data_IF_985617290922
#
_entry.id   IF_985617290922
#
_cell.length_a   1.000
_cell.length_b   1.000
_cell.length_c   1.000
_cell.angle_alpha   90.00
_cell.angle_beta   90.00
_cell.angle_gamma   90.00
#
_symmetry.space_group_name_H-M   'P 1'
#
loop_
_entity.id
_entity.type
_entity.pdbx_description
1 polymer ?
#
# COMPACT_ATOMS: atom_id res chain seq x y z
N UNK A 1 4.51 -55.74 -0.81
CA UNK A 1 3.74 -57.07 -1.09
C UNK A 1 3.99 -57.52 -2.45
N UNK A 2 3.88 -59.28 -2.08
CA UNK A 2 4.65 -60.28 -2.81
C UNK A 2 3.18 -60.40 -4.16
N UNK A 3 3.44 -59.85 -5.23
CA UNK A 3 2.71 -60.60 -6.14
C UNK A 3 1.81 -61.92 -6.46
N UNK A 4 2.24 -63.04 -5.70
CA UNK A 4 1.44 -63.97 -5.32
C UNK A 4 0.05 -63.98 -4.47
N UNK A 5 0.16 -63.08 -3.69
CA UNK A 5 -0.94 -62.97 -2.60
C UNK A 5 -2.23 -62.16 -3.41
N UNK A 6 -2.03 -60.89 -4.54
CA UNK A 6 -2.43 -60.12 -5.17
C UNK A 6 -3.79 -60.95 -5.47
N UNK A 7 -5.35 -60.66 -5.21
CA UNK A 7 -6.42 -61.97 -5.58
C UNK A 7 -6.44 -61.43 -7.42
N UNK A 8 -6.61 -62.39 -8.17
CA UNK A 8 -7.23 -62.09 -9.66
C UNK A 8 -8.29 -60.75 -10.02
N UNK A 9 -7.90 -60.13 -10.53
CA UNK A 9 -8.35 -58.64 -10.54
C UNK A 9 -8.24 -57.54 -9.70
N UNK A 10 -7.30 -57.75 -8.58
CA UNK A 10 -6.98 -56.59 -8.28
C UNK A 10 -5.30 -56.48 -8.93
N UNK A 11 -5.01 -55.07 -8.51
CA UNK A 11 -3.78 -54.69 -9.10
C UNK A 11 -2.92 -53.91 -7.92
N UNK A 12 -1.35 -54.06 -7.74
CA UNK A 12 -0.38 -53.38 -6.85
C UNK A 12 -0.38 -51.96 -6.48
N UNK A 13 -0.35 -51.90 -7.91
CA UNK A 13 0.08 -50.64 -8.07
C UNK A 13 -0.57 -49.67 -9.40
N UNK A 14 -1.13 -48.55 -9.17
CA UNK A 14 -1.40 -47.74 -10.52
C UNK A 14 -1.67 -46.33 -10.93
N UNK A 15 -0.62 -46.01 -11.30
CA UNK A 15 -0.52 -44.64 -11.60
C UNK A 15 -1.38 -43.96 -12.33
N UNK A 16 -1.73 -42.72 -12.48
CA UNK A 16 -2.72 -41.99 -13.37
C UNK A 16 -3.83 -42.48 -13.38
N UNK A 17 -4.68 -43.31 -12.37
CA UNK A 17 -6.14 -43.87 -12.84
C UNK A 17 -6.88 -43.15 -10.91
N UNK A 18 -8.27 -43.12 -11.15
CA UNK A 18 -9.03 -42.93 -10.41
C UNK A 18 -9.97 -43.67 -10.18
N UNK A 19 -10.14 -44.15 -8.92
CA UNK A 19 -11.45 -45.60 -8.89
C UNK A 19 -12.96 -44.33 -8.89
N UNK A 20 -13.66 -44.49 -9.92
CA UNK A 20 -14.71 -44.07 -10.40
C UNK A 20 -16.17 -44.39 -9.34
N UNK A 21 -16.82 -44.07 -8.60
CA UNK A 21 -18.16 -44.69 -8.85
C UNK A 21 -18.84 -43.21 -9.10
N UNK A 22 -19.60 -43.32 -10.15
CA UNK A 22 -21.17 -42.39 -10.66
C UNK A 22 -22.17 -43.41 -10.06
N UNK A 23 -23.01 -42.69 -9.53
CA UNK A 23 -24.77 -42.95 -9.19
C UNK A 23 -25.11 -43.65 -10.50
N UNK A 24 -25.14 -44.61 -10.44
CA UNK A 24 -25.73 -46.32 -11.73
C UNK A 24 -24.54 -46.54 -12.15
N UNK A 25 -23.28 -46.62 -12.34
CA UNK A 25 -22.74 -47.44 -12.83
C UNK A 25 -21.85 -48.37 -11.43
N UNK A 26 -21.24 -49.77 -12.28
CA UNK A 26 -20.42 -50.51 -11.03
C UNK A 26 -19.60 -50.22 -10.28
N UNK A 27 -19.83 -50.71 -9.09
CA UNK A 27 -18.53 -50.38 -8.12
C UNK A 27 -16.92 -50.62 -8.71
N UNK A 28 -16.32 -49.87 -8.88
CA UNK A 28 -14.91 -50.42 -8.89
C UNK A 28 -14.33 -50.35 -10.66
N UNK A 29 -15.18 -49.31 -10.91
CA UNK A 29 -14.29 -48.82 -12.55
C UNK A 29 -13.29 -48.15 -12.06
N UNK A 30 -12.12 -48.39 -13.06
CA UNK A 30 -10.89 -48.04 -12.56
C UNK A 30 -10.90 -46.53 -14.16
N UNK A 31 -10.69 -45.70 -14.20
CA UNK A 31 -10.48 -44.42 -15.07
C UNK A 31 -8.90 -43.67 -15.01
N UNK A 32 -8.87 -43.67 -16.68
CA UNK A 32 -7.54 -42.81 -16.27
C UNK A 32 -7.71 -41.64 -15.71
N UNK A 33 -7.23 -41.06 -14.64
CA UNK A 33 -6.81 -39.47 -14.13
C UNK A 33 -7.06 -39.11 -15.45
N UNK A 34 -7.59 -37.56 -16.27
CA UNK A 34 -7.74 -36.67 -16.49
C UNK A 34 -6.34 -35.45 -16.86
N UNK A 35 -5.85 -35.19 -17.81
CA UNK A 35 -4.35 -34.89 -17.52
C UNK A 35 -4.89 -33.57 -17.52
N UNK A 36 -3.92 -32.48 -17.07
CA UNK A 36 -4.28 -31.31 -16.74
C UNK A 36 -4.53 -30.19 -18.32
N UNK A 37 -5.75 -29.46 -18.45
CA UNK A 37 -6.04 -28.79 -19.51
C UNK A 37 -5.50 -27.42 -19.59
N UNK A 38 -5.02 -26.98 -20.50
CA UNK A 38 -4.10 -26.01 -20.54
C UNK A 38 -5.41 -25.01 -20.77
N UNK A 39 -5.84 -24.11 -19.91
CA UNK A 39 -6.93 -23.21 -20.05
C UNK A 39 -6.29 -21.55 -20.69
N UNK A 40 -5.11 -21.14 -20.82
CA UNK A 40 -4.86 -20.08 -21.37
C UNK A 40 -3.17 -20.44 -21.66
N UNK A 41 -2.82 -19.37 -22.41
CA UNK A 41 -1.46 -19.29 -23.07
C UNK A 41 -1.39 -17.83 -22.33
N UNK A 42 -0.11 -17.43 -21.24
CA UNK A 42 -0.08 -16.10 -21.27
C UNK A 42 1.12 -15.39 -22.33
N UNK A 43 0.26 -14.54 -23.18
CA UNK A 43 1.26 -13.46 -23.95
C UNK A 43 1.21 -12.12 -23.20
N UNK A 44 2.73 -11.43 -23.46
CA UNK A 44 2.56 -10.03 -23.06
C UNK A 44 3.33 -9.65 -24.14
N UNK A 45 3.05 -8.52 -24.89
CA UNK A 45 3.66 -7.84 -25.62
C UNK A 45 3.86 -8.57 -27.23
N UNK A 46 2.87 -9.56 -27.57
CA UNK A 46 2.87 -10.42 -28.39
C UNK A 46 3.88 -11.62 -28.45
N UNK A 47 4.66 -11.78 -26.92
CA UNK A 47 5.74 -12.61 -26.57
C UNK A 47 5.32 -13.74 -25.46
N UNK A 48 5.12 -14.64 -25.51
CA UNK A 48 4.74 -15.64 -25.08
C UNK A 48 6.01 -15.76 -23.91
N UNK A 49 5.70 -16.25 -22.66
CA UNK A 49 6.43 -15.81 -21.52
C UNK A 49 7.77 -16.65 -21.65
N UNK A 50 8.65 -16.34 -20.71
CA UNK A 50 9.73 -17.52 -21.01
C UNK A 50 9.56 -19.07 -20.43
N UNK A 51 10.52 -19.92 -20.43
CA UNK A 51 10.74 -21.23 -20.36
C UNK A 51 11.11 -21.49 -18.29
N UNK A 52 11.86 -20.00 -17.85
CA UNK A 52 12.04 -19.94 -16.83
C UNK A 52 10.83 -19.13 -16.19
N UNK A 53 9.55 -18.67 -16.77
CA UNK A 53 8.24 -18.02 -15.70
C UNK A 53 7.80 -18.86 -14.92
N UNK A 54 7.27 -18.91 -13.89
CA UNK A 54 6.89 -19.31 -12.24
C UNK A 54 5.87 -18.75 -12.15
N UNK A 55 4.50 -19.42 -12.03
CA UNK A 55 3.86 -19.38 -11.01
C UNK A 55 4.09 -19.24 -9.50
N UNK A 56 4.17 -17.97 -8.45
CA UNK A 56 4.57 -18.01 -6.79
C UNK A 56 3.66 -18.19 -6.31
N UNK A 57 2.02 -17.97 -6.68
CA UNK A 57 1.02 -17.93 -6.09
C UNK A 57 0.05 -17.96 -6.64
N UNK A 58 -1.38 -18.24 -6.21
CA UNK A 58 -2.56 -18.54 -6.94
C UNK A 58 -3.78 -18.87 -5.60
N UNK A 59 -4.38 -18.31 -6.33
CA UNK A 59 -6.04 -17.97 -5.55
C UNK A 59 -7.46 -18.13 -6.25
N UNK A 60 -8.23 -18.88 -5.92
CA UNK A 60 -9.49 -19.31 -6.35
C UNK A 60 -10.21 -18.36 -5.87
N UNK A 61 -11.06 -17.91 -6.11
CA UNK A 61 -12.29 -17.18 -6.18
C UNK A 61 -13.56 -17.79 -6.86
N UNK A 62 -14.19 -18.91 -5.91
CA UNK A 62 -15.07 -19.97 -6.13
C UNK A 62 -16.51 -19.20 -6.49
N UNK A 63 -16.78 -18.08 -5.69
CA UNK A 63 -18.16 -16.84 -5.90
C UNK A 63 -18.47 -16.58 -7.29
N UNK A 64 -17.02 -16.08 -8.09
CA UNK A 64 -17.02 -15.51 -9.79
C UNK A 64 -16.57 -16.12 -10.36
N UNK A 65 -16.25 -17.65 -9.93
CA UNK A 65 -15.27 -18.53 -11.02
C UNK A 65 -14.10 -18.06 -11.61
N UNK A 66 -13.53 -17.56 -10.89
CA UNK A 66 -12.20 -16.83 -11.31
C UNK A 66 -11.02 -17.10 -10.15
N UNK A 67 -10.11 -17.52 -10.97
CA UNK A 67 -8.68 -17.90 -10.84
C UNK A 67 -7.75 -16.49 -11.00
N UNK A 68 -6.97 -16.42 -9.90
CA UNK A 68 -5.67 -15.34 -9.82
C UNK A 68 -4.81 -15.86 -9.50
N UNK A 69 -3.63 -15.82 -10.41
CA UNK A 69 -2.37 -16.17 -10.67
C UNK A 69 -1.42 -15.12 -10.57
N UNK A 70 0.12 -15.12 -9.69
CA UNK A 70 1.14 -14.50 -9.30
C UNK A 70 1.80 -15.00 -10.26
N UNK A 71 2.85 -14.66 -11.26
CA UNK A 71 3.69 -14.90 -12.21
C UNK A 71 4.73 -14.26 -12.19
N UNK A 72 5.88 -14.37 -11.93
CA UNK A 72 7.29 -14.21 -12.19
C UNK A 72 7.70 -14.44 -13.02
N UNK A 73 8.60 -13.86 -14.18
CA UNK A 73 9.85 -14.34 -15.11
C UNK A 73 10.77 -13.32 -14.73
N UNK A 74 12.06 -14.24 -14.71
CA UNK A 74 13.66 -13.56 -14.98
C UNK A 74 13.57 -13.70 -16.33
N UNK A 75 13.15 -14.00 -17.16
CA UNK A 75 13.75 -14.21 -18.38
C UNK A 75 12.98 -13.51 -19.53
N UNK A 76 12.27 -12.61 -19.09
CA UNK A 76 11.44 -12.36 -20.56
C UNK A 76 12.09 -11.96 -21.35
N UNK A 77 11.83 -11.72 -22.69
CA UNK A 77 12.86 -11.56 -23.79
C UNK A 77 12.63 -9.67 -24.19
N UNK A 78 11.47 -9.06 -24.01
CA UNK A 78 11.09 -7.87 -23.92
C UNK A 78 11.43 -6.89 -23.52
N UNK A 79 11.95 -7.22 -22.20
CA UNK A 79 12.01 -6.39 -21.29
C UNK A 79 13.36 -5.76 -21.00
N UNK A 80 13.87 -4.83 -20.82
CA UNK A 80 15.03 -3.98 -21.25
C UNK A 80 16.29 -4.76 -19.95
N UNK A 81 15.58 -5.39 -19.18
CA UNK A 81 16.29 -6.40 -18.41
C UNK A 81 15.80 -7.50 -17.74
N UNK A 82 15.36 -7.79 -19.14
CA UNK A 82 14.74 -9.27 -19.25
C UNK A 82 13.39 -9.82 -18.04
N UNK A 83 12.63 -8.76 -16.91
CA UNK A 83 11.97 -9.08 -15.83
C UNK A 83 10.87 -8.36 -16.22
N UNK A 84 9.97 -9.44 -15.83
CA UNK A 84 8.48 -9.23 -15.97
C UNK A 84 7.35 -10.17 -14.97
N UNK A 85 6.65 -9.46 -14.15
CA UNK A 85 5.94 -9.59 -13.17
C UNK A 85 4.55 -9.45 -13.24
N UNK A 86 3.79 -10.62 -13.09
CA UNK A 86 2.45 -10.26 -13.66
C UNK A 86 1.01 -10.78 -12.36
N UNK A 87 0.20 -10.12 -12.50
CA UNK A 87 -0.91 -10.60 -11.77
C UNK A 87 -1.78 -11.00 -12.98
N UNK A 88 -2.84 -11.86 -12.67
CA UNK A 88 -3.47 -12.65 -13.98
C UNK A 88 -4.94 -13.06 -13.51
N UNK A 89 -5.72 -12.32 -14.04
CA UNK A 89 -7.43 -13.27 -13.35
C UNK A 89 -7.37 -14.46 -15.09
N UNK A 90 -8.26 -15.44 -14.68
CA UNK A 90 -8.64 -16.00 -15.51
C UNK A 90 -10.06 -16.27 -15.55
N UNK A 91 -11.49 -16.23 -15.58
CA UNK A 91 -12.72 -16.65 -15.66
C UNK A 91 -13.09 -17.69 -16.63
N UNK A 92 -13.45 -18.86 -15.45
CA UNK A 92 -13.79 -20.07 -16.04
C UNK A 92 -15.41 -20.41 -17.00
N UNK A 93 -16.24 -19.03 -16.59
CA UNK A 93 -17.27 -19.48 -17.52
C UNK A 93 -17.06 -18.88 -18.49
N UNK A 94 -16.65 -17.18 -18.71
CA UNK A 94 -16.47 -16.38 -20.12
C UNK A 94 -15.00 -17.12 -21.00
N UNK A 95 -14.40 -18.07 -20.35
CA UNK A 95 -12.90 -18.44 -20.72
C UNK A 95 -11.96 -16.89 -21.13
N UNK A 96 -11.81 -15.89 -20.42
CA UNK A 96 -11.47 -14.88 -20.37
C UNK A 96 -10.36 -14.76 -19.82
N UNK A 97 -8.65 -14.23 -20.09
CA UNK A 97 -7.98 -13.95 -19.63
C UNK A 97 -7.88 -12.43 -19.56
N UNK A 98 -7.73 -11.75 -17.76
CA UNK A 98 -7.47 -10.60 -17.77
C UNK A 98 -5.90 -10.62 -17.00
N UNK A 99 -5.06 -9.77 -17.50
CA UNK A 99 -3.61 -8.91 -16.97
C UNK A 99 -4.26 -7.87 -16.01
N UNK A 100 -4.46 -7.87 -14.80
CA UNK A 100 -4.77 -7.15 -13.65
C UNK A 100 -3.37 -6.13 -13.42
N UNK A 101 -2.21 -7.02 -12.95
CA UNK A 101 -1.05 -5.90 -12.75
C UNK A 101 -0.31 -6.37 -13.86
N UNK A 102 0.53 -5.76 -14.70
CA UNK A 102 1.99 -6.26 -15.37
C UNK A 102 3.29 -5.05 -14.79
N UNK A 103 3.82 -6.05 -14.49
CA UNK A 103 5.15 -5.05 -13.76
C UNK A 103 6.31 -5.40 -14.72
N UNK A 104 6.86 -4.73 -15.48
CA UNK A 104 8.06 -4.65 -15.98
C UNK A 104 9.32 -4.14 -15.54
N UNK A 105 10.61 -4.52 -15.46
CA UNK A 105 11.41 -3.67 -15.42
C UNK A 105 12.05 -2.57 -16.61
N UNK A 106 11.70 -1.37 -16.32
CA UNK A 106 12.22 0.06 -16.57
C UNK A 106 13.56 0.47 -17.28
N UNK A 107 14.59 -0.45 -17.27
CA UNK A 107 15.95 -0.39 -17.29
C UNK A 107 16.69 1.18 -16.43
N UNK A 108 15.68 1.30 -15.78
CA UNK A 108 16.62 2.32 -14.60
C UNK A 108 16.87 1.63 -13.26
N UNK A 109 15.87 0.74 -12.99
CA UNK A 109 15.44 -0.08 -12.01
C UNK A 109 15.40 -1.61 -11.67
N UNK A 110 16.44 -2.26 -11.23
CA UNK A 110 16.94 -3.72 -11.23
C UNK A 110 15.74 -4.22 -10.89
N UNK A 111 14.63 -4.29 -10.38
CA UNK A 111 13.37 -4.37 -9.30
C UNK A 111 11.92 -3.60 -10.76
N UNK A 112 11.14 -4.59 -10.85
CA UNK A 112 9.93 -4.42 -11.10
C UNK A 112 8.91 -4.07 -9.93
N UNK A 113 7.97 -3.04 -10.36
CA UNK A 113 7.03 -2.82 -9.38
C UNK A 113 6.76 -3.82 -8.19
N UNK A 114 5.92 -4.74 -9.03
CA UNK A 114 5.96 -5.80 -7.84
C UNK A 114 7.33 -6.73 -7.54
N UNK A 115 8.32 -6.49 -7.69
CA UNK A 115 8.99 -6.76 -7.20
C UNK A 115 9.14 -8.37 -6.84
N UNK A 116 8.44 -9.10 -7.32
CA UNK A 116 8.22 -11.08 -7.21
C UNK A 116 9.80 -11.82 -7.32
N UNK A 117 9.79 -12.55 -6.29
CA UNK A 117 10.61 -13.27 -6.00
C UNK A 117 10.66 -14.59 -6.85
N UNK A 118 11.39 -15.59 -7.21
CA UNK A 118 10.82 -16.90 -7.28
C UNK A 118 11.14 -17.69 -6.30
N UNK A 119 11.92 -17.24 -5.32
CA UNK A 119 12.11 -18.20 -3.65
C UNK A 119 11.15 -18.09 -2.78
N UNK A 120 10.31 -16.77 -2.88
CA UNK A 120 9.26 -16.06 -2.19
C UNK A 120 7.97 -16.68 -2.94
N UNK A 121 7.46 -17.34 -1.95
CA UNK A 121 5.81 -17.93 -2.77
C UNK A 121 4.66 -17.26 -2.00
N UNK A 122 3.92 -16.50 -2.57
CA UNK A 122 2.61 -16.53 -2.35
C UNK A 122 1.44 -16.76 -1.97
N UNK A 123 1.51 -17.28 -0.71
CA UNK A 123 0.61 -18.04 0.31
C UNK A 123 -0.47 -18.03 0.92
N UNK A 124 -0.26 -16.40 1.11
CA UNK A 124 -1.30 -15.49 2.33
C UNK A 124 -1.83 -14.68 1.14
N UNK A 125 -3.07 -14.81 0.42
CA UNK A 125 -3.55 -14.26 -0.33
C UNK A 125 -5.10 -14.26 0.26
N UNK A 126 -6.39 -13.44 0.07
CA UNK A 126 -7.72 -13.21 0.43
C UNK A 126 -7.84 -12.13 -0.47
N UNK A 127 -9.35 -12.52 -0.97
CA UNK A 127 -10.44 -11.30 -1.54
C UNK A 127 -11.21 -10.79 -0.46
N UNK A 128 -11.34 -9.49 -0.55
CA UNK A 128 -12.26 -9.10 0.11
C UNK A 128 -13.42 -7.83 -0.62
N UNK A 129 -14.38 -8.37 -0.81
CA UNK A 129 -14.79 -7.26 -1.70
C UNK A 129 -14.31 -7.66 -3.57
N UNK A 130 -13.59 -5.94 -3.69
CA UNK A 130 -13.06 -5.89 -4.60
C UNK A 130 -11.70 -5.53 -4.78
N UNK A 131 -10.76 -6.37 -3.08
CA UNK A 131 -9.97 -5.68 -2.44
C UNK A 131 -9.03 -7.34 -3.11
N UNK A 132 -7.73 -7.67 -3.44
CA UNK A 132 -7.32 -8.63 -3.66
C UNK A 132 -5.93 -8.75 -2.96
N UNK A 133 -5.82 -9.01 -1.53
CA UNK A 133 -4.81 -8.88 -0.54
C UNK A 133 -3.71 -10.11 -0.50
N UNK A 134 -2.62 -9.53 -0.75
CA UNK A 134 -1.68 -10.57 -0.96
C UNK A 134 -0.50 -10.29 -0.27
N UNK A 135 0.87 -11.11 0.37
CA UNK A 135 2.12 -11.24 0.91
C UNK A 135 3.11 -12.38 0.72
N UNK A 136 4.62 -12.16 -0.24
CA UNK A 136 5.00 -12.66 -0.07
C UNK A 136 6.41 -12.90 0.43
N UNK A 137 6.24 -12.33 2.33
CA UNK A 137 7.13 -12.29 2.76
C UNK A 137 8.37 -11.61 2.99
N UNK A 138 8.75 -11.03 1.90
CA UNK A 138 9.77 -10.47 0.87
C UNK A 138 9.68 -8.87 0.82
N UNK A 139 8.06 -8.29 0.15
CA UNK A 139 7.22 -6.80 0.45
C UNK A 139 6.66 -7.12 1.24
N UNK A 140 6.62 -5.97 1.63
CA UNK A 140 5.21 -5.34 2.74
C UNK A 140 4.45 -5.75 2.34
N UNK A 141 2.88 -6.07 2.82
CA UNK A 141 2.03 -6.28 2.37
C UNK A 141 1.03 -5.57 1.79
N UNK A 142 0.42 -5.85 0.60
CA UNK A 142 0.34 -5.56 -0.56
C UNK A 142 -1.41 -5.62 -0.86
N UNK A 143 -2.14 -4.76 -1.90
CA UNK A 143 -3.48 -5.30 -2.17
C UNK A 143 -3.63 -5.10 -3.68
N UNK A 144 -4.23 -5.02 -4.77
CA UNK A 144 -4.55 -4.43 -5.61
C UNK A 144 -6.30 -4.41 -5.90
N UNK A 145 -7.05 -3.89 -6.78
CA UNK A 145 -8.64 -3.61 -6.76
C UNK A 145 -8.59 -4.02 -8.00
N UNK A 146 -9.26 -5.16 -8.60
CA UNK A 146 -9.84 -6.31 -9.58
C UNK A 146 -10.14 -5.75 -10.08
N UNK A 147 -11.15 -4.58 -10.00
CA UNK A 147 -12.09 -4.02 -10.98
C UNK A 147 -10.62 -3.01 -11.40
N UNK A 148 -10.10 -2.48 -11.39
CA UNK A 148 -8.98 -1.46 -11.61
C UNK A 148 -8.20 -1.96 -12.67
N UNK A 149 -8.02 -1.83 -13.74
CA UNK A 149 -7.38 -1.77 -15.04
C UNK A 149 -6.03 -1.05 -14.75
N UNK A 150 -4.66 -2.07 -14.65
CA UNK A 150 -3.42 -1.61 -14.09
C UNK A 150 -2.59 -1.58 -15.81
N UNK A 151 -3.56 -1.94 -16.41
CA UNK A 151 -3.01 -1.90 -17.59
C UNK A 151 -3.96 -1.42 -19.12
N UNK A 152 -4.07 -0.05 -19.78
CA UNK A 152 -4.14 0.33 -20.42
C UNK A 152 -5.37 -0.57 -21.55
N UNK A 153 -6.51 -0.77 -21.45
CA UNK A 153 -6.71 -2.02 -22.61
C UNK A 153 -6.77 -1.48 -23.91
N UNK A 154 -6.21 -2.43 -24.96
CA UNK A 154 -5.92 -2.72 -26.37
C UNK A 154 -4.82 -1.86 -26.54
N UNK A 155 -3.65 -1.51 -26.29
CA UNK A 155 -2.03 -1.32 -26.20
C UNK A 155 -1.57 -2.37 -25.55
N UNK A 156 -0.51 -2.74 -26.35
CA UNK A 156 0.83 -2.97 -25.41
C UNK A 156 1.19 -2.38 -24.35
N UNK A 157 1.06 -2.94 -22.89
CA UNK A 157 0.57 -2.19 -21.81
C UNK A 157 2.06 -1.19 -21.72
N UNK A 158 2.05 -0.13 -22.05
CA UNK A 158 2.97 1.15 -22.27
C UNK A 158 3.21 1.03 -20.34
N UNK A 159 4.77 0.49 -20.35
CA UNK A 159 4.89 0.32 -18.78
C UNK A 159 4.73 1.61 -18.03
N UNK A 160 3.50 1.40 -17.28
CA UNK A 160 3.28 2.21 -16.02
C UNK A 160 3.09 3.48 -16.05
N UNK A 161 2.83 4.72 -16.72
CA UNK A 161 2.66 5.76 -16.64
C UNK A 161 1.45 5.69 -15.32
N UNK A 162 2.13 6.12 -13.95
CA UNK A 162 1.51 6.10 -12.78
C UNK A 162 1.29 4.89 -11.69
N UNK A 163 1.80 3.55 -12.06
CA UNK A 163 1.53 3.16 -11.22
C UNK A 163 3.21 2.47 -9.92
N UNK A 164 2.68 3.06 -8.97
CA UNK A 164 3.74 2.56 -8.14
C UNK A 164 3.89 1.72 -6.84
N UNK A 165 5.10 0.84 -6.71
CA UNK A 165 5.14 0.31 -5.68
C UNK A 165 4.50 0.56 -4.38
N UNK A 166 4.23 1.57 -3.69
CA UNK A 166 3.78 2.96 -3.05
C UNK A 166 1.62 2.48 -3.12
N UNK A 167 1.73 2.54 -4.41
CA UNK A 167 0.17 2.18 -4.95
C UNK A 167 -0.66 1.11 -4.12
N UNK A 168 0.59 0.26 -3.95
CA UNK A 168 0.38 -1.20 -3.78
C UNK A 168 0.09 -1.37 -2.24
N UNK A 169 0.74 -0.59 -1.30
CA UNK A 169 0.60 -0.85 0.53
C UNK A 169 -0.81 -0.83 0.75
N UNK A 170 -0.86 -1.70 1.70
CA UNK A 170 -2.34 -1.91 2.49
C UNK A 170 -1.83 -0.49 3.69
N UNK A 171 -0.15 -0.32 4.17
CA UNK A 171 0.05 0.47 5.19
C UNK A 171 0.88 1.57 4.07
N UNK A 172 -0.24 2.74 4.63
CA UNK A 172 0.32 3.71 3.88
C UNK A 172 1.22 4.47 4.20
N UNK A 173 2.43 5.24 3.78
CA UNK A 173 3.47 5.83 3.88
C UNK A 173 3.20 6.92 4.96
N UNK A 174 3.76 7.09 6.05
CA UNK A 174 3.58 8.59 6.48
C UNK A 174 4.66 9.77 6.31
N UNK A 175 4.83 10.76 6.55
CA UNK A 175 5.35 12.11 6.57
C UNK A 175 7.00 11.00 7.20
N UNK A 176 8.32 11.35 6.63
CA UNK A 176 9.33 11.20 7.04
C UNK A 176 10.15 11.86 8.20
N UNK A 177 9.74 13.22 7.94
CA UNK A 177 10.55 14.01 8.66
C UNK A 177 9.60 14.94 9.51
N UNK A 178 9.44 15.22 10.80
CA UNK A 178 9.05 16.21 11.41
C UNK A 178 8.98 17.90 10.64
N UNK A 179 7.58 18.53 11.04
CA UNK A 179 7.57 19.93 10.58
C UNK A 179 8.60 20.51 11.39
N UNK A 180 8.84 21.31 10.59
CA UNK A 180 10.24 21.92 11.36
C UNK A 180 9.09 23.78 11.55
N UNK A 181 9.56 24.32 12.73
CA UNK A 181 8.94 25.61 13.18
C UNK A 181 9.86 26.38 13.53
N UNK A 182 9.56 27.51 12.98
CA UNK A 182 9.83 29.45 13.21
C UNK A 182 8.86 30.17 13.76
N UNK A 183 9.27 30.52 14.91
CA UNK A 183 8.05 31.45 16.07
C UNK A 183 8.42 32.51 15.65
N UNK A 184 7.26 33.09 15.65
CA UNK A 184 6.99 35.20 15.00
C UNK A 184 6.31 35.61 15.79
N UNK A 185 5.92 36.95 15.72
CA UNK A 185 5.14 37.82 16.42
C UNK A 185 4.33 38.71 15.37
N UNK A 186 2.75 37.71 15.12
CA UNK A 186 1.98 38.73 14.28
C UNK A 186 1.27 39.76 15.00
N UNK A 187 1.39 41.19 13.94
CA UNK A 187 1.13 42.42 14.32
C UNK A 187 -0.31 42.64 14.42
N UNK A 188 -1.07 43.33 15.32
CA UNK A 188 -2.53 43.93 15.35
C UNK A 188 -2.98 42.41 16.21
N UNK A 189 -2.52 41.42 16.96
CA UNK A 189 -3.15 40.54 17.90
C UNK A 189 -2.94 41.26 19.28
N UNK A 190 -4.58 41.29 19.69
CA UNK A 190 -4.57 41.71 21.17
C UNK A 190 -4.56 40.39 21.95
N UNK A 191 -4.57 39.50 21.79
CA UNK A 191 -4.72 38.19 22.55
C UNK A 191 -3.55 37.43 22.07
N UNK A 192 -2.53 37.21 23.09
CA UNK A 192 -1.31 35.76 22.88
C UNK A 192 -2.05 34.48 24.01
N UNK A 193 -2.52 33.47 22.62
CA UNK A 193 -2.85 32.47 22.86
C UNK A 193 -1.95 31.01 23.21
N UNK A 194 -0.86 31.99 22.62
CA UNK A 194 0.70 30.92 22.94
C UNK A 194 1.59 31.64 24.54
N UNK A 195 1.13 32.19 24.55
CA UNK A 195 1.93 32.57 26.27
C UNK A 195 2.55 31.93 27.20
N UNK A 196 1.56 30.95 27.78
CA UNK A 196 1.58 29.80 28.17
C UNK A 196 1.33 28.54 28.20
N UNK A 197 1.51 28.28 26.82
CA UNK A 197 1.49 26.98 26.07
C UNK A 197 3.05 26.61 25.85
N UNK A 198 3.09 24.77 25.44
CA UNK A 198 4.10 24.80 24.90
C UNK A 198 3.47 23.40 23.47
N UNK A 199 3.38 23.54 22.83
CA UNK A 199 2.93 23.12 21.45
C UNK A 199 4.01 22.42 20.61
N UNK A 200 3.78 21.39 20.38
CA UNK A 200 4.21 20.62 19.20
C UNK A 200 3.25 20.20 17.86
N UNK A 201 3.93 20.72 16.70
CA UNK A 201 3.15 20.02 16.01
C UNK A 201 3.62 18.93 14.80
N UNK A 202 2.79 18.09 14.19
CA UNK A 202 2.86 17.01 13.60
C UNK A 202 2.15 17.03 12.51
N UNK A 203 2.14 16.05 11.37
CA UNK A 203 1.37 16.34 10.21
C UNK A 203 1.18 14.77 9.66
N UNK A 204 0.09 14.34 8.84
CA UNK A 204 -0.12 13.19 8.77
C UNK A 204 -0.70 13.33 6.62
N UNK A 205 -0.66 12.25 5.84
CA UNK A 205 -0.88 12.31 4.49
C UNK A 205 -2.47 11.81 4.55
N UNK A 206 -3.08 12.17 3.87
CA UNK A 206 -4.84 11.56 2.87
C UNK A 206 -4.12 11.22 1.61
N UNK A 207 -4.52 10.21 1.32
CA UNK A 207 -4.53 9.52 0.54
C UNK A 207 -5.16 9.35 -0.88
N UNK A 208 -5.17 9.08 -1.89
CA UNK A 208 -6.60 9.20 -2.92
C UNK A 208 -7.38 7.84 -2.78
N UNK A 209 -7.28 7.10 -2.25
CA UNK A 209 -8.48 6.00 -1.91
C UNK A 209 -9.21 6.55 0.09
N UNK A 210 -8.95 7.71 0.57
CA UNK A 210 -8.72 7.84 1.30
C UNK A 210 -8.74 7.80 2.49
N UNK A 211 -7.92 6.48 2.45
CA UNK A 211 -6.68 6.16 3.52
C UNK A 211 -5.79 7.56 4.30
N UNK A 212 -5.95 7.61 5.78
CA UNK A 212 -4.74 8.28 6.20
C UNK A 212 -3.85 7.94 6.75
N UNK A 213 -2.14 7.79 6.81
CA UNK A 213 -1.14 7.56 6.71
C UNK A 213 -1.09 7.35 8.35
N UNK A 214 0.04 6.94 9.04
CA UNK A 214 0.13 7.58 10.54
C UNK A 214 0.81 8.82 10.87
N UNK A 215 0.96 9.71 11.77
CA UNK A 215 1.59 10.82 12.18
C UNK A 215 3.09 10.82 11.44
N UNK A 216 3.67 11.85 11.25
CA UNK A 216 4.98 12.31 11.09
C UNK A 216 5.60 12.41 12.74
N UNK A 217 7.02 12.12 12.84
CA UNK A 217 7.33 12.71 14.01
C UNK A 217 6.81 14.00 14.90
N UNK A 218 6.87 14.74 16.33
CA UNK A 218 6.40 16.01 16.32
C UNK A 218 7.44 16.51 16.01
N UNK A 219 7.39 18.03 16.01
CA UNK A 219 8.56 19.40 16.06
C UNK A 219 9.13 19.28 16.73
N UNK A 220 9.97 20.13 17.51
CA UNK A 220 10.31 20.94 18.54
C UNK A 220 9.05 21.81 18.85
N UNK A 221 9.34 22.36 20.65
CA UNK A 221 8.09 22.83 20.77
C UNK A 221 8.13 24.28 20.37
N UNK A 222 6.69 24.96 20.04
CA UNK A 222 7.00 26.61 19.25
C UNK A 222 6.96 27.37 20.48
N UNK A 223 8.11 27.53 21.28
CA UNK A 223 7.87 28.46 22.09
C UNK A 223 9.70 29.09 22.31
N UNK A 224 9.50 30.22 22.76
CA UNK A 224 11.00 31.51 22.71
C UNK A 224 10.90 32.06 23.62
N UNK A 225 11.29 31.64 24.62
CA UNK A 225 11.33 32.29 26.41
C UNK A 225 12.16 33.24 26.26
N UNK A 226 11.08 34.35 27.20
CA UNK A 226 11.78 35.20 27.92
C UNK A 226 13.16 35.35 28.49
N UNK A 227 13.48 36.60 28.99
CA UNK A 227 14.86 36.53 29.79
C UNK A 227 14.50 36.00 31.48
N UNK A 228 15.39 35.17 32.19
CA UNK A 228 14.84 34.82 33.32
C UNK A 228 14.61 35.81 34.29
N UNK A 229 13.41 35.58 34.41
CA UNK A 229 13.08 36.68 35.67
C UNK A 229 12.11 35.64 37.20
N UNK A 230 12.88 35.42 38.09
CA UNK A 230 11.95 34.73 39.04
C UNK A 230 11.47 35.81 39.97
N UNK A 231 9.86 35.48 40.21
CA UNK A 231 9.40 36.20 41.33
C UNK A 231 9.48 35.46 42.54
N UNK A 232 9.65 36.18 43.44
CA UNK A 232 9.89 35.74 44.75
C UNK A 232 8.41 35.45 45.83
N UNK A 233 7.43 36.17 45.02
CA UNK A 233 6.13 36.30 45.56
C UNK A 233 5.18 35.39 44.96
N UNK A 234 5.62 35.32 43.79
CA UNK A 234 4.42 34.15 42.94
C UNK A 234 5.36 32.23 43.05
N UNK A 235 6.32 32.67 43.40
CA UNK A 235 7.65 31.27 43.27
C UNK A 235 7.35 30.95 41.55
N UNK A 236 7.01 31.82 40.74
CA UNK A 236 7.03 31.73 39.13
C UNK A 236 8.21 32.25 38.71
N UNK A 237 8.81 31.94 37.41
CA UNK A 237 9.92 32.03 36.51
C UNK A 237 8.99 32.55 35.09
N UNK A 238 9.34 34.02 35.76
CA UNK A 238 8.05 34.71 34.27
C UNK A 238 9.08 34.68 32.84
N UNK A 239 10.42 34.74 33.08
CA UNK A 239 10.89 34.01 31.78
C UNK A 239 10.49 32.66 31.00
N UNK A 240 9.73 32.25 31.82
CA UNK A 240 9.34 30.70 31.02
C UNK A 240 7.33 31.30 30.22
N UNK A 241 7.27 32.60 29.61
CA UNK A 241 6.54 32.43 29.29
C UNK A 241 7.10 32.97 27.36
N UNK A 242 6.35 32.04 26.57
CA UNK A 242 6.52 32.43 25.19
C UNK A 242 6.20 34.03 24.66
N UNK A 243 7.54 34.23 24.09
CA UNK A 243 7.35 36.02 23.77
C UNK A 243 7.26 36.14 22.40
N UNK A 244 6.76 34.91 21.54
CA UNK A 244 5.92 34.74 20.37
C UNK A 244 4.27 34.39 20.18
N UNK A 245 3.66 34.71 19.61
CA UNK A 245 2.24 34.73 19.70
C UNK A 245 1.80 33.91 18.11
N UNK A 246 2.43 33.54 17.12
CA UNK A 246 2.30 32.57 16.60
C UNK A 246 3.67 31.75 15.99
N UNK A 247 3.41 30.38 15.67
CA UNK A 247 3.93 29.94 14.42
C UNK A 247 4.11 29.09 13.45
N UNK A 248 5.13 29.63 12.13
CA UNK A 248 5.06 29.29 10.69
C UNK A 248 5.96 27.66 11.05
N UNK A 249 4.51 26.89 10.54
CA UNK A 249 4.72 25.63 10.60
C UNK A 249 5.43 25.02 8.95
N UNK A 250 6.12 24.36 8.62
CA UNK A 250 7.09 24.11 7.54
C UNK A 250 6.57 22.59 7.12
N UNK A 251 5.97 21.96 6.34
CA UNK A 251 5.62 20.55 6.09
C UNK A 251 5.91 20.35 4.36
N UNK A 252 6.41 18.97 4.51
CA UNK A 252 6.22 18.41 2.81
C UNK A 252 4.73 17.95 2.43
N UNK A 253 4.07 18.25 1.26
CA UNK A 253 2.89 17.12 0.67
C UNK A 253 3.57 16.10 -0.12
N UNK A 254 4.46 15.39 0.48
CA UNK A 254 4.35 13.94 -0.14
C UNK A 254 4.34 13.53 -2.03
N UNK A 255 4.36 12.68 -2.39
CA UNK A 255 3.99 11.94 -3.48
C UNK A 255 2.44 12.38 -4.30
N UNK A 256 2.64 12.00 -5.32
CA UNK A 256 1.55 12.26 -6.13
C UNK A 256 0.08 11.62 -5.72
N UNK A 257 0.37 10.76 -4.78
CA UNK A 257 -0.40 9.38 -3.56
C UNK A 257 -1.40 10.47 -3.09
N UNK A 258 -0.81 11.50 -2.34
CA UNK A 258 -1.29 12.06 -0.99
C UNK A 258 -1.97 13.35 -1.72
N UNK A 259 -3.50 13.05 -1.63
CA UNK A 259 -4.56 14.28 -1.96
C UNK A 259 -4.92 15.22 -1.27
N UNK A 260 -4.30 15.31 0.03
CA UNK A 260 -4.42 16.27 1.46
C UNK A 260 -3.20 16.03 2.62
N UNK A 261 -2.82 16.80 2.91
CA UNK A 261 -1.88 17.06 4.40
C UNK A 261 -3.24 17.57 5.59
N UNK A 262 -3.25 16.41 6.53
CA UNK A 262 -4.00 17.38 7.66
C UNK A 262 -2.66 17.45 8.85
N UNK A 263 -2.80 18.96 9.32
CA UNK A 263 -2.04 19.55 10.25
C UNK A 263 -2.40 19.29 11.41
N UNK A 264 -1.43 18.86 12.68
CA UNK A 264 -2.18 18.72 13.99
C UNK A 264 -0.92 19.20 15.08
N UNK A 265 -1.50 19.47 16.26
CA UNK A 265 -0.85 19.49 16.96
C UNK A 265 -1.40 19.16 18.77
N UNK A 266 0.01 18.89 19.54
CA UNK A 266 -0.28 18.48 20.61
C UNK A 266 0.04 19.60 21.82
N UNK A 267 -0.80 19.96 22.54
CA UNK A 267 0.25 20.94 24.10
C UNK A 267 0.96 19.86 25.00
N UNK A 268 1.98 19.85 25.80
CA UNK A 268 2.54 19.31 26.58
C UNK A 268 1.73 18.93 27.93
N UNK A 269 1.21 19.58 27.93
CA UNK A 269 0.25 19.30 29.50
C UNK A 269 -1.10 18.21 29.50
N UNK A 270 -1.16 17.60 28.29
CA UNK A 270 -2.61 16.68 27.42
C UNK A 270 -1.58 15.77 26.48
N UNK A 271 -2.49 15.15 26.79
CA UNK A 271 -2.19 13.56 25.27
C UNK A 271 -2.85 13.80 24.24
N UNK A 272 -4.10 14.60 24.21
CA UNK A 272 -4.96 15.37 23.15
C UNK A 272 -4.27 15.26 22.06
N UNK A 273 -4.32 14.88 20.44
CA UNK A 273 -4.22 15.70 19.47
C UNK A 273 -5.11 16.09 18.83
N UNK A 274 -5.17 17.39 18.24
CA UNK A 274 -5.86 17.99 17.58
C UNK A 274 -5.66 18.49 16.22
N UNK A 275 -6.43 18.41 15.37
CA UNK A 275 -6.27 18.89 13.94
C UNK A 275 -6.23 20.53 13.53
N UNK A 276 -5.43 20.94 13.20
CA UNK A 276 -5.62 22.27 12.83
C UNK A 276 -6.50 23.03 11.93
N UNK A 277 -5.73 21.96 11.12
CA UNK A 277 -6.77 21.96 9.25
C UNK A 277 -6.55 20.54 8.45
N UNK A 278 -7.12 20.68 7.33
CA UNK A 278 -6.98 19.77 6.53
C UNK A 278 -6.93 20.54 4.78
N UNK A 279 -5.62 20.62 4.67
CA UNK A 279 -5.01 20.89 3.36
C UNK A 279 -5.67 20.13 2.02
N UNK A 280 -6.30 20.51 1.24
CA UNK A 280 -6.41 20.08 0.03
C UNK A 280 -5.48 19.99 -0.84
N UNK A 281 -4.70 19.19 -1.65
CA UNK A 281 -3.40 19.51 -2.34
C UNK A 281 -4.17 20.67 -4.02
N UNK A 282 -5.34 19.85 -4.41
CA UNK A 282 -5.57 19.87 -5.36
C UNK A 282 -6.27 21.54 -5.27
N UNK A 283 -6.68 21.73 -4.26
CA UNK A 283 -7.63 23.16 -4.05
C UNK A 283 -6.41 24.33 -3.89
N UNK A 284 -5.51 23.78 -3.52
CA UNK A 284 -4.25 25.04 -2.74
C UNK A 284 -3.25 25.51 -4.03
N UNK A 285 -3.60 24.14 -4.85
CA UNK A 285 -2.33 24.20 -5.90
C UNK A 285 -1.02 23.56 -5.51
N UNK A 286 -1.11 22.81 -4.37
CA UNK A 286 0.34 22.53 -4.03
C UNK A 286 1.10 21.24 -4.85
N UNK A 287 1.94 21.47 -5.15
CA UNK A 287 3.11 20.80 -6.14
C UNK A 287 3.29 19.39 -4.79
N UNK A 288 3.71 18.25 -5.96
CA UNK A 288 4.31 17.20 -5.30
C UNK A 288 5.59 17.32 -4.63
N UNK A 289 6.18 16.51 -3.40
CA UNK A 289 7.23 16.68 -2.86
C UNK A 289 7.54 18.11 -2.64
N UNK A 290 6.66 18.82 -2.31
CA UNK A 290 7.45 20.36 -1.95
C UNK A 290 6.93 21.02 -0.71
N UNK A 291 7.53 21.49 -0.09
CA UNK A 291 7.52 22.27 1.78
C UNK A 291 6.67 23.32 1.27
N UNK A 292 5.48 24.12 2.00
CA UNK A 292 4.74 24.49 2.02
C UNK A 292 4.48 25.08 3.56
N UNK A 293 4.11 26.22 3.82
CA UNK A 293 3.81 26.71 5.11
C UNK A 293 2.86 26.78 5.41
N UNK A 294 2.46 26.87 6.45
CA UNK A 294 0.94 27.30 7.65
C UNK A 294 1.23 28.33 8.84
N UNK A 295 0.69 29.49 8.79
CA UNK A 295 0.67 30.19 9.92
C UNK A 295 0.04 29.30 11.17
N UNK A 296 -0.33 29.36 12.69
CA UNK A 296 -0.84 29.04 13.21
C UNK A 296 -0.50 29.83 14.39
N UNK A 297 -1.74 30.14 15.36
CA UNK A 297 -2.13 31.03 16.21
C UNK A 297 -3.25 30.86 16.91
N UNK A 298 -3.70 29.36 17.01
CA UNK A 298 -4.27 29.29 18.01
C UNK A 298 -5.85 29.96 18.21
N UNK A 299 -6.38 30.79 16.78
CA UNK A 299 -7.35 31.26 17.50
C UNK A 299 -8.77 30.24 16.66
N UNK A 300 -8.64 29.50 16.21
CA UNK A 300 -9.51 28.59 15.72
C UNK A 300 -9.88 27.46 17.03
N UNK A 301 -11.37 27.03 16.57
CA UNK A 301 -11.64 26.43 17.76
C UNK A 301 -11.23 24.78 16.79
N UNK A 302 -10.61 23.99 17.97
CA UNK A 302 -10.28 22.75 16.79
C UNK A 302 -11.04 21.45 17.34
N UNK A 303 -10.95 20.08 16.61
CA UNK A 303 -11.29 19.40 16.76
C UNK A 303 -10.33 18.06 17.21
N UNK A 304 -10.49 17.28 18.16
CA UNK A 304 -9.66 15.94 18.45
C UNK A 304 -8.97 14.96 17.36
N UNK A 305 -8.15 14.64 17.19
CA UNK A 305 -8.37 13.27 16.00
C UNK A 305 -8.94 12.35 16.50
N UNK A 306 -9.66 11.81 15.36
CA UNK A 306 -10.43 10.48 16.00
C UNK A 306 -9.43 9.36 15.51
N UNK A 307 -9.97 8.49 16.77
CA UNK A 307 -8.77 7.01 16.99
C UNK A 307 -8.85 6.59 16.16
#
# INVERSE_FOLDING_TARGET
LDERLVPNGEYIDALNVRLGSTEGSEVGSVENSKGNTVLTTLIFDSIELSNNARCIGAFEDGANETIYWFVHDPSFPSSPTNKLDLIVSYNTNSANTVYNVVSANDGTNLNTTLNFSPFDLITGINLVDDLLFFTDNYNPPRYININRSYVSPGTAPSYFDGFTAESLLVIKRPPIEAPTIQTLNLQGQQDDFLEERFISFAYRYKYNDNQYSATSQFSEEAFTPNSFNFSYNSYLNEGMKNTKNAAIITFNTGSSLVTGIELLFKESTTNNIKVIEFLDKSTLGYSDNTDYTYTFDDRKIFTLLPD
#
